data_IF_056820033108
#
_entry.id   IF_056820033108
#
_cell.length_a   1.000
_cell.length_b   1.000
_cell.length_c   1.000
_cell.angle_alpha   90.00
_cell.angle_beta   90.00
_cell.angle_gamma   90.00
#
_symmetry.space_group_name_H-M   'P 1'
#
loop_
_entity.id
_entity.type
_entity.pdbx_description
1 polymer ?
#
# COMPACT_ATOMS: atom_id res chain seq x y z
N UNK A 1 75.93 2.96 18.50
CA UNK A 1 75.30 3.46 17.11
C UNK A 1 73.65 2.79 16.60
N UNK A 2 72.96 2.45 17.26
CA UNK A 2 71.58 2.26 16.90
C UNK A 2 70.54 2.79 16.06
N UNK A 3 70.29 2.15 14.87
CA UNK A 3 69.23 3.11 14.10
C UNK A 3 67.69 2.48 14.12
N UNK A 4 67.07 3.59 14.64
CA UNK A 4 65.55 3.42 14.93
C UNK A 4 65.31 3.57 13.29
N UNK A 5 64.70 2.35 13.09
CA UNK A 5 63.78 2.24 11.94
C UNK A 5 61.90 2.67 12.12
N UNK A 6 61.65 4.00 11.97
CA UNK A 6 60.78 4.73 11.30
C UNK A 6 59.54 3.37 10.86
N UNK A 7 58.33 2.98 11.46
CA UNK A 7 57.62 1.97 10.87
C UNK A 7 56.23 3.62 10.39
N UNK A 8 56.02 3.59 8.74
CA UNK A 8 55.01 4.24 8.49
C UNK A 8 54.05 3.53 8.50
N UNK A 9 53.02 3.90 9.37
CA UNK A 9 51.81 3.25 9.46
C UNK A 9 50.74 3.82 8.31
N UNK A 10 50.59 3.02 7.07
CA UNK A 10 49.20 3.23 5.98
C UNK A 10 48.34 3.15 6.63
N UNK A 11 47.54 4.65 7.00
CA UNK A 11 46.28 4.49 7.41
C UNK A 11 45.25 3.72 5.85
N UNK A 12 44.98 2.22 6.93
CA UNK A 12 43.69 2.02 5.54
C UNK A 12 42.91 2.83 5.42
N UNK A 13 42.52 3.86 4.47
CA UNK A 13 41.70 4.09 3.84
C UNK A 13 39.79 3.43 3.61
N UNK A 14 39.57 3.75 4.49
CA UNK A 14 37.90 2.84 5.00
C UNK A 14 37.58 2.96 3.26
N UNK A 15 37.29 1.93 2.92
CA UNK A 15 36.27 2.37 1.23
C UNK A 15 35.20 2.62 1.61
N UNK A 16 34.76 4.20 1.12
CA UNK A 16 33.70 4.86 1.23
C UNK A 16 32.18 3.93 0.93
N UNK A 17 31.46 3.46 1.60
CA UNK A 17 29.92 3.30 1.43
C UNK A 17 29.47 3.42 0.52
N UNK A 18 29.27 3.15 -0.60
CA UNK A 18 29.01 4.00 -1.98
C UNK A 18 27.17 4.41 -1.86
N UNK A 19 27.07 5.31 -1.81
CA UNK A 19 25.89 5.99 -1.67
C UNK A 19 24.77 5.40 -2.69
N UNK A 20 23.93 5.46 -2.66
CA UNK A 20 22.79 4.59 -3.55
C UNK A 20 22.36 5.75 -4.44
N UNK A 21 21.83 5.77 -5.28
CA UNK A 21 21.09 6.39 -6.32
C UNK A 21 19.17 6.17 -5.65
N UNK A 22 18.96 7.15 -5.70
CA UNK A 22 17.42 7.14 -4.63
C UNK A 22 16.32 6.25 -5.58
N UNK A 23 16.91 5.72 -7.03
CA UNK A 23 16.57 4.87 -7.94
C UNK A 23 16.76 3.53 -7.32
N UNK A 24 17.84 3.49 -6.99
CA UNK A 24 18.73 2.14 -6.46
C UNK A 24 17.98 1.79 -5.52
N UNK A 25 17.71 2.55 -4.28
CA UNK A 25 16.99 2.61 -3.16
C UNK A 25 15.46 1.96 -3.30
N UNK A 26 14.80 2.18 -4.36
CA UNK A 26 13.58 1.67 -4.59
C UNK A 26 13.77 0.10 -4.64
N UNK A 27 12.74 -0.81 -3.95
CA UNK A 27 13.25 -2.02 -3.86
C UNK A 27 12.86 -3.23 -5.07
N UNK A 28 11.96 -2.37 -6.16
CA UNK A 28 11.47 -3.57 -7.04
C UNK A 28 12.20 -2.87 -7.99
N UNK A 29 12.13 -4.55 -8.86
CA UNK A 29 13.29 -4.86 -9.94
C UNK A 29 12.83 -3.94 -11.41
N UNK A 30 11.37 -4.97 -11.90
CA UNK A 30 10.54 -4.28 -12.96
C UNK A 30 9.30 -4.18 -12.46
N UNK A 31 8.50 -3.61 -13.54
CA UNK A 31 6.65 -3.28 -13.40
C UNK A 31 6.65 -3.18 -14.78
N UNK A 32 5.73 -4.26 -14.98
CA UNK A 32 5.24 -4.22 -16.73
C UNK A 32 3.61 -3.90 -16.49
N UNK A 33 3.58 -3.32 -18.14
CA UNK A 33 2.20 -2.66 -18.16
C UNK A 33 0.89 -3.58 -17.72
N UNK A 34 1.17 -4.64 -17.94
CA UNK A 34 0.05 -5.29 -16.87
C UNK A 34 -0.48 -5.64 -15.59
N UNK A 35 0.65 -4.40 -14.86
CA UNK A 35 0.55 -4.71 -13.72
C UNK A 35 1.16 -5.59 -12.37
N UNK A 36 2.25 -6.37 -13.77
CA UNK A 36 2.75 -7.62 -13.02
C UNK A 36 4.36 -7.00 -12.24
N UNK A 37 4.33 -6.91 -11.14
CA UNK A 37 5.92 -6.14 -10.51
C UNK A 37 6.66 -7.19 -9.96
N UNK A 38 7.62 -7.06 -10.44
CA UNK A 38 9.14 -8.25 -10.05
C UNK A 38 9.99 -7.62 -9.05
N UNK A 39 9.90 -8.12 -7.66
CA UNK A 39 10.18 -7.84 -6.63
C UNK A 39 11.84 -9.28 -6.46
N UNK A 40 12.84 -8.53 -5.76
CA UNK A 40 13.95 -9.27 -4.68
C UNK A 40 13.63 -10.39 -4.49
N UNK A 41 14.52 -11.77 -4.76
CA UNK A 41 13.77 -13.09 -4.41
C UNK A 41 12.90 -13.59 -5.27
N UNK A 42 12.49 -13.36 -6.84
CA UNK A 42 11.73 -14.47 -7.20
C UNK A 42 10.01 -14.14 -6.98
N UNK A 43 9.70 -13.33 -6.53
CA UNK A 43 8.83 -12.70 -6.47
C UNK A 43 7.86 -12.13 -6.96
N UNK A 44 6.71 -12.33 -7.40
CA UNK A 44 5.85 -11.50 -8.76
C UNK A 44 5.10 -11.11 -7.86
N UNK A 45 4.24 -9.63 -8.11
CA UNK A 45 3.23 -9.41 -7.67
C UNK A 45 2.10 -8.69 -8.41
N UNK A 46 0.80 -9.10 -8.29
CA UNK A 46 -0.02 -7.66 -8.38
C UNK A 46 -0.88 -6.98 -7.26
N UNK A 47 -1.60 -6.04 -7.68
CA UNK A 47 -2.02 -5.52 -7.17
C UNK A 47 -3.74 -5.03 -7.29
N UNK A 48 -4.74 -4.67 -6.72
CA UNK A 48 -6.09 -4.58 -6.48
C UNK A 48 -6.52 -3.34 -6.15
N UNK A 49 -6.75 -2.34 -6.30
CA UNK A 49 -7.86 -1.57 -5.76
C UNK A 49 -8.91 -1.70 -5.56
N UNK A 50 -9.62 -1.48 -3.95
CA UNK A 50 -10.88 -1.94 -3.22
C UNK A 50 -11.33 -0.88 -2.84
N UNK A 51 -12.71 -0.57 -3.02
CA UNK A 51 -13.64 0.36 -2.37
C UNK A 51 -14.15 -0.05 -0.81
N UNK A 52 -15.27 0.65 0.04
CA UNK A 52 -15.23 0.17 1.44
C UNK A 52 -17.15 0.29 0.61
N UNK A 53 -17.26 -1.38 1.89
CA UNK A 53 -19.18 -1.61 2.20
C UNK A 53 -19.41 -1.28 3.02
N UNK A 54 -20.43 -0.15 3.20
CA UNK A 54 -21.96 0.31 4.36
C UNK A 54 -22.04 -0.40 5.29
N UNK A 55 -20.59 -1.46 6.30
CA UNK A 55 -21.24 -2.18 7.20
C UNK A 55 -21.79 -2.07 8.42
N UNK A 56 -21.49 -0.37 8.55
CA UNK A 56 -21.91 0.14 9.76
C UNK A 56 -23.91 0.35 9.81
N UNK A 57 -24.32 0.53 8.37
CA UNK A 57 -25.77 0.65 8.02
C UNK A 57 -26.71 -0.48 7.73
N UNK A 58 -25.50 -1.92 7.69
CA UNK A 58 -26.39 -2.51 7.15
C UNK A 58 -27.01 -3.36 8.48
N UNK A 59 -28.07 -4.20 8.44
CA UNK A 59 -28.16 -4.90 9.16
C UNK A 59 -27.72 -6.16 9.77
N UNK A 60 -28.22 -6.64 10.74
CA UNK A 60 -27.25 -7.82 11.93
C UNK A 60 -27.34 -8.82 11.11
N UNK A 61 -28.11 -9.12 10.28
CA UNK A 61 -27.92 -10.65 9.12
C UNK A 61 -27.19 -9.99 7.96
N UNK A 62 -27.22 -8.98 7.18
CA UNK A 62 -26.37 -8.39 6.05
C UNK A 62 -24.84 -8.39 7.02
N UNK A 63 -24.32 -7.53 8.21
CA UNK A 63 -23.14 -7.63 8.70
C UNK A 63 -22.62 -8.64 9.12
N UNK A 64 -23.31 -10.06 9.64
CA UNK A 64 -22.96 -10.79 9.85
C UNK A 64 -22.54 -11.93 8.36
N UNK A 65 -23.42 -11.78 7.40
CA UNK A 65 -23.13 -12.43 6.03
C UNK A 65 -22.24 -11.55 5.46
N UNK A 66 -21.55 -10.13 5.66
CA UNK A 66 -19.91 -9.68 4.91
C UNK A 66 -19.10 -10.26 6.10
N UNK A 67 -19.37 -10.32 7.08
CA UNK A 67 -18.19 -10.83 8.18
C UNK A 67 -17.93 -12.23 7.92
N UNK A 68 -18.79 -12.98 7.34
CA UNK A 68 -18.80 -14.18 7.00
C UNK A 68 -18.57 -14.30 5.25
N UNK A 69 -18.17 -13.89 4.47
CA UNK A 69 -17.65 -13.67 3.31
C UNK A 69 -16.27 -13.23 3.06
N UNK A 70 -16.30 -11.79 4.04
CA UNK A 70 -14.40 -11.66 4.17
C UNK A 70 -13.78 -12.82 4.81
N UNK A 71 -14.39 -13.41 5.70
CA UNK A 71 -13.36 -14.74 6.40
C UNK A 71 -13.06 -16.02 5.35
N UNK A 72 -14.40 -16.21 4.46
CA UNK A 72 -14.26 -17.16 3.49
C UNK A 72 -12.99 -16.48 3.18
N UNK A 73 -12.85 -15.25 1.86
CA UNK A 73 -12.33 -14.40 1.62
C UNK A 73 -10.69 -14.98 1.51
N UNK A 74 -10.76 -14.54 2.89
CA UNK A 74 -9.03 -14.17 3.38
C UNK A 74 -8.86 -15.86 3.70
N UNK A 75 -9.51 -16.58 3.66
CA UNK A 75 -9.58 -18.06 3.79
C UNK A 75 -9.05 -18.77 2.20
N UNK A 76 -9.11 -18.12 1.33
CA UNK A 76 -8.84 -18.35 -0.08
C UNK A 76 -7.20 -18.23 -0.30
N UNK A 77 -6.31 -17.47 0.50
CA UNK A 77 -5.19 -17.01 0.67
C UNK A 77 -4.37 -18.58 1.33
N UNK A 78 -3.85 -19.33 0.30
CA UNK A 78 -3.14 -20.50 0.93
C UNK A 78 -1.58 -20.11 1.73
N UNK A 79 -0.76 -20.54 1.69
CA UNK A 79 0.86 -20.44 2.72
C UNK A 79 1.45 -20.31 1.60
N UNK A 80 1.32 -20.98 0.38
CA UNK A 80 2.16 -20.11 -1.05
C UNK A 80 1.61 -18.77 -1.47
N UNK A 81 0.75 -18.25 -1.20
CA UNK A 81 0.29 -17.05 -1.77
C UNK A 81 0.34 -15.84 -0.82
N UNK A 82 1.21 -15.40 -0.11
CA UNK A 82 1.14 -14.29 0.57
C UNK A 82 0.75 -12.97 0.32
N UNK A 83 0.08 -12.46 1.05
CA UNK A 83 -0.71 -11.21 0.36
C UNK A 83 -0.48 -9.91 1.68
N UNK A 84 -0.67 -9.04 0.92
CA UNK A 84 -0.72 -7.26 2.03
C UNK A 84 -1.73 -6.54 1.33
N UNK A 85 -2.47 -6.31 3.04
CA UNK A 85 -3.56 -5.14 2.97
C UNK A 85 -3.08 -3.83 3.49
N UNK A 86 -2.78 -2.87 1.98
CA UNK A 86 -2.67 -1.83 2.59
C UNK A 86 -3.34 -0.34 2.34
N UNK A 87 -3.36 0.60 3.37
CA UNK A 87 -4.23 1.47 3.53
C UNK A 87 -3.76 2.86 3.28
N UNK A 88 -3.82 3.89 2.93
CA UNK A 88 -3.18 4.76 2.06
C UNK A 88 -4.19 5.81 2.40
N UNK A 89 -3.81 6.91 3.56
CA UNK A 89 -4.19 8.09 3.86
C UNK A 89 -3.27 9.68 3.03
N UNK A 90 -4.12 10.14 2.21
CA UNK A 90 -3.41 11.18 1.56
C UNK A 90 -4.28 12.55 1.75
N UNK A 91 -3.72 13.48 1.92
CA UNK A 91 -4.23 14.75 1.27
C UNK A 91 -4.52 14.79 0.22
N UNK A 92 -6.05 14.98 -0.23
CA UNK A 92 -6.55 15.56 -1.30
C UNK A 92 -6.21 17.26 -1.55
N UNK A 93 -5.44 17.11 -2.61
CA UNK A 93 -5.41 18.39 -2.83
C UNK A 93 -6.40 18.99 -3.78
N UNK A 94 -7.32 17.52 -4.42
CA UNK A 94 -8.43 18.27 -5.48
C UNK A 94 -9.74 18.37 -5.12
N UNK A 95 -10.38 19.51 -5.08
CA UNK A 95 -11.51 20.05 -4.58
C UNK A 95 -12.50 19.16 -5.80
N UNK A 96 -11.60 18.40 -6.79
CA UNK A 96 -12.63 18.04 -7.92
C UNK A 96 -13.23 16.85 -8.34
N UNK A 97 -12.80 16.06 -7.23
CA UNK A 97 -13.10 14.82 -6.82
C UNK A 97 -15.00 15.03 -6.53
N UNK A 98 -15.00 15.63 -5.67
CA UNK A 98 -16.16 15.40 -5.44
C UNK A 98 -17.54 16.88 -5.61
N UNK A 99 -17.14 16.78 -7.08
CA UNK A 99 -18.08 17.67 -7.63
C UNK A 99 -19.66 17.35 -7.62
N UNK A 100 -20.18 17.67 -6.22
CA UNK A 100 -21.79 17.43 -6.13
C UNK A 100 -22.22 18.53 -7.05
N UNK A 101 -22.65 17.95 -8.31
CA UNK A 101 -23.58 19.04 -9.07
C UNK A 101 -24.95 18.17 -8.79
N UNK A 102 -25.58 18.49 -8.77
CA UNK A 102 -27.18 18.62 -8.83
C UNK A 102 -27.69 19.32 -10.29
N UNK A 103 -27.90 18.19 -11.70
CA UNK A 103 -28.36 18.97 -12.53
C UNK A 103 -29.70 19.93 -12.39
N UNK A 104 -29.64 20.81 -13.03
CA UNK A 104 -30.37 21.70 -13.19
C UNK A 104 -31.72 21.29 -13.97
N UNK A 105 -33.05 21.52 -13.76
CA UNK A 105 -34.26 20.84 -14.14
C UNK A 105 -35.40 22.19 -14.58
N UNK A 106 -35.72 22.04 -15.83
CA UNK A 106 -36.61 23.01 -16.21
C UNK A 106 -37.95 23.02 -14.97
N UNK A 107 -37.49 23.12 -14.19
CA UNK A 107 -38.45 23.77 -12.59
C UNK A 107 -38.47 25.07 -11.76
N UNK A 108 -39.27 24.96 -11.17
CA UNK A 108 -38.84 26.42 -10.66
C UNK A 108 -38.78 25.49 -8.97
N UNK A 109 -37.38 25.04 -8.53
CA UNK A 109 -36.51 24.09 -7.52
C UNK A 109 -35.28 24.43 -7.82
N UNK A 110 -34.66 25.19 -8.89
CA UNK A 110 -33.11 25.19 -8.85
C UNK A 110 -32.44 25.93 -7.43
N UNK A 111 -33.12 26.86 -7.01
CA UNK A 111 -32.95 27.71 -5.82
C UNK A 111 -32.70 26.49 -4.64
N UNK A 112 -33.17 25.44 -4.69
CA UNK A 112 -33.39 24.64 -3.57
C UNK A 112 -32.24 23.58 -4.16
N UNK A 113 -31.87 23.45 -5.34
CA UNK A 113 -30.94 22.43 -5.49
C UNK A 113 -29.22 23.37 -5.35
N UNK A 114 -29.30 24.18 -5.44
CA UNK A 114 -28.21 24.97 -5.16
C UNK A 114 -27.82 24.79 -4.03
N UNK A 115 -28.49 25.59 -2.79
CA UNK A 115 -28.61 25.27 -1.61
C UNK A 115 -28.22 24.21 -1.30
N UNK A 116 -29.15 22.66 -1.44
CA UNK A 116 -28.48 21.63 -1.20
C UNK A 116 -27.44 21.15 -1.75
N UNK A 117 -26.68 21.65 -3.01
CA UNK A 117 -25.24 21.48 -3.44
C UNK A 117 -24.21 21.99 -2.33
N UNK A 118 -24.92 23.38 -2.01
CA UNK A 118 -24.00 24.08 -1.12
C UNK A 118 -23.93 23.69 0.20
N UNK A 119 -25.08 22.78 0.82
CA UNK A 119 -25.00 22.21 1.83
C UNK A 119 -24.01 20.78 1.95
N UNK A 120 -24.10 20.14 0.57
CA UNK A 120 -23.69 19.08 0.57
C UNK A 120 -21.92 19.21 0.60
N UNK A 121 -21.62 20.27 -0.46
CA UNK A 121 -20.14 20.59 -0.60
C UNK A 121 -19.57 21.07 0.82
N UNK A 122 -20.29 22.01 1.44
CA UNK A 122 -20.05 21.95 3.39
C UNK A 122 -19.84 21.08 4.02
N UNK A 123 -20.73 20.06 3.85
CA UNK A 123 -20.57 18.73 4.63
C UNK A 123 -19.09 17.95 4.19
N UNK A 124 -19.21 17.82 3.08
CA UNK A 124 -18.09 16.80 2.72
C UNK A 124 -16.96 17.78 3.05
N UNK A 125 -16.91 19.05 3.24
CA UNK A 125 -15.61 20.07 3.62
C UNK A 125 -15.17 19.72 4.93
N UNK A 126 -16.46 19.68 5.80
CA UNK A 126 -16.18 19.37 7.45
C UNK A 126 -16.17 18.16 7.29
N UNK A 127 -16.30 16.89 7.03
CA UNK A 127 -16.86 15.75 7.19
C UNK A 127 -15.08 15.27 7.64
N UNK A 128 -13.80 15.42 6.28
CA UNK A 128 -13.03 14.91 5.86
C UNK A 128 -11.27 15.44 5.94
N UNK A 129 -11.34 16.08 6.82
CA UNK A 129 -10.14 16.98 6.79
C UNK A 129 -9.18 17.23 5.56
N UNK A 130 -9.88 16.82 4.44
CA UNK A 130 -8.98 16.84 3.26
C UNK A 130 -8.28 15.45 2.88
N UNK A 131 -8.92 14.58 3.72
CA UNK A 131 -8.37 13.22 3.62
C UNK A 131 -8.67 12.12 2.77
N UNK A 132 -8.03 11.67 2.00
CA UNK A 132 -8.66 10.31 0.91
C UNK A 132 -8.29 9.53 1.25
N UNK A 133 -8.63 8.62 1.35
CA UNK A 133 -8.50 7.18 1.83
C UNK A 133 -8.34 5.76 0.65
N UNK A 134 -7.43 5.32 0.30
CA UNK A 134 -7.64 4.52 -0.72
C UNK A 134 -6.99 2.67 -0.32
N UNK A 135 -7.41 1.84 -0.41
CA UNK A 135 -6.86 0.90 -0.03
C UNK A 135 -6.86 -0.55 -1.20
N UNK A 136 -5.70 -0.94 -0.62
CA UNK A 136 -4.88 -2.27 -1.84
C UNK A 136 -4.78 -3.61 -1.10
N UNK A 137 -5.41 -3.94 -2.18
CA UNK A 137 -4.61 -5.89 -1.84
C UNK A 137 -3.73 -6.25 -2.73
N UNK A 138 -2.39 -6.70 -2.26
CA UNK A 138 -1.30 -7.01 -3.40
C UNK A 138 -1.35 -8.72 -2.78
N UNK A 139 -0.93 -9.18 -3.94
CA UNK A 139 -0.57 -10.69 -3.87
C UNK A 139 0.44 -10.88 -4.46
N UNK A 140 0.97 -11.95 -4.00
CA UNK A 140 2.35 -12.60 -5.14
C UNK A 140 2.55 -13.87 -5.14
N UNK A 141 3.36 -14.38 -5.62
CA UNK A 141 3.77 -15.67 -5.69
C UNK A 141 5.32 -15.77 -6.69
N UNK A 142 5.90 -16.45 -5.55
CA UNK A 142 7.29 -17.08 -6.09
C UNK A 142 7.35 -18.07 -7.64
N UNK A 143 8.31 -17.59 -8.32
CA UNK A 143 8.18 -17.55 -9.95
C UNK A 143 9.76 -17.51 -10.48
N UNK A 144 10.44 -18.37 -11.18
CA UNK A 144 11.68 -18.50 -12.04
C UNK A 144 11.39 -17.49 -12.82
N UNK A 145 10.47 -17.42 -13.90
CA UNK A 145 10.32 -16.15 -14.50
C UNK A 145 8.71 -15.65 -14.86
N UNK A 146 8.90 -14.09 -15.62
CA UNK A 146 7.37 -13.78 -15.82
C UNK A 146 6.44 -14.80 -16.69
N UNK A 147 7.17 -15.23 -17.45
CA UNK A 147 6.12 -16.48 -18.34
C UNK A 147 5.63 -17.13 -17.30
N UNK A 148 6.01 -17.63 -16.32
CA UNK A 148 5.01 -18.76 -15.66
C UNK A 148 4.53 -17.51 -14.53
N UNK A 149 4.89 -16.43 -14.21
CA UNK A 149 3.97 -15.60 -13.17
C UNK A 149 2.71 -14.93 -13.77
N UNK A 150 2.72 -14.80 -14.76
CA UNK A 150 2.08 -14.03 -15.33
C UNK A 150 0.69 -14.88 -15.19
N UNK A 151 0.31 -16.19 -16.47
CA UNK A 151 -0.78 -16.55 -15.83
C UNK A 151 -1.22 -17.11 -14.52
N UNK A 152 -0.39 -17.57 -13.43
CA UNK A 152 -0.56 -17.42 -12.49
C UNK A 152 -1.04 -16.35 -11.73
N UNK A 153 -0.92 -14.84 -11.94
CA UNK A 153 -1.21 -13.76 -11.36
C UNK A 153 -2.45 -13.32 -11.46
N UNK A 154 -2.69 -13.94 -13.28
CA UNK A 154 -3.87 -13.59 -13.90
C UNK A 154 -4.89 -14.23 -13.22
N UNK A 155 -5.00 -15.90 -12.85
CA UNK A 155 -5.99 -16.14 -12.02
C UNK A 155 -5.91 -15.97 -10.89
N UNK A 156 -4.95 -15.54 -9.76
CA UNK A 156 -5.25 -15.18 -8.38
C UNK A 156 -6.17 -13.74 -8.77
N UNK A 157 -5.65 -13.27 -9.93
CA UNK A 157 -6.69 -11.48 -9.41
C UNK A 157 -7.88 -11.74 -10.10
N UNK A 158 -8.24 -12.99 -10.95
CA UNK A 158 -9.81 -13.12 -11.44
C UNK A 158 -10.04 -13.81 -10.05
N UNK A 159 -9.72 -14.41 -9.25
CA UNK A 159 -10.65 -15.47 -8.09
C UNK A 159 -10.77 -14.13 -6.90
N UNK A 160 -9.82 -13.30 -6.89
CA UNK A 160 -9.87 -11.99 -5.96
C UNK A 160 -10.91 -10.90 -6.20
N UNK A 161 -11.01 -10.63 -7.84
CA UNK A 161 -12.52 -10.03 -8.03
C UNK A 161 -12.88 -10.63 -7.79
N UNK A 162 -13.54 -11.50 -8.49
CA UNK A 162 -14.52 -12.60 -7.75
C UNK A 162 -15.24 -12.53 -6.50
N UNK A 163 -13.90 -12.45 -5.94
CA UNK A 163 -14.16 -12.63 -4.05
C UNK A 163 -14.91 -11.04 -3.78
N UNK A 164 -14.52 -10.48 -4.24
CA UNK A 164 -14.90 -9.12 -4.13
C UNK A 164 -16.44 -8.67 -4.36
N UNK A 165 -16.57 -9.21 -5.61
CA UNK A 165 -17.85 -8.41 -6.59
C UNK A 165 -18.87 -9.50 -5.71
N UNK A 166 -18.24 -11.12 -5.11
CA UNK A 166 -19.36 -11.69 -4.21
C UNK A 166 -19.82 -11.10 -2.73
N UNK A 167 -18.88 -10.10 -2.56
CA UNK A 167 -18.98 -9.19 -0.77
C UNK A 167 -19.54 -7.68 -1.27
N UNK A 168 -20.05 -7.45 -2.64
CA UNK A 168 -20.74 -6.68 -3.26
C UNK A 168 -19.77 -5.34 -3.33
N UNK A 169 -18.19 -5.44 -3.08
CA UNK A 169 -17.18 -4.35 -2.93
C UNK A 169 -16.84 -3.89 -4.12
N UNK A 170 -16.71 -2.71 -4.53
CA UNK A 170 -16.54 -2.78 -6.06
C UNK A 170 -14.75 -2.51 -5.51
N UNK A 171 -14.29 -2.97 -7.20
CA UNK A 171 -13.03 -3.14 -6.61
C UNK A 171 -12.45 -3.24 -8.41
N UNK A 172 -11.21 -2.66 -8.97
CA UNK A 172 -10.33 -2.40 -10.00
C UNK A 172 -8.96 -3.25 -9.89
N UNK A 173 -8.52 -3.98 -10.94
CA UNK A 173 -7.46 -4.25 -11.12
C UNK A 173 -6.33 -3.13 -11.45
N UNK A 174 -5.13 -2.99 -11.08
CA UNK A 174 -4.07 -2.26 -11.08
C UNK A 174 -3.14 -2.56 -12.49
N UNK A 175 -2.86 -1.90 -13.09
CA UNK A 175 -2.01 -2.09 -14.13
C UNK A 175 -1.25 -1.32 -13.59
N UNK A 176 0.19 -1.34 -14.64
CA UNK A 176 1.40 -1.11 -14.37
C UNK A 176 1.72 0.42 -13.91
N UNK A 177 0.93 0.99 -14.96
CA UNK A 177 1.20 2.72 -14.76
C UNK A 177 0.52 3.65 -13.64
N UNK A 178 -1.07 2.72 -13.52
CA UNK A 178 -1.71 2.62 -12.00
C UNK A 178 -0.68 2.57 -11.05
N UNK A 179 -0.13 1.86 -10.52
CA UNK A 179 0.73 1.18 -9.71
C UNK A 179 2.09 2.01 -9.56
N UNK A 180 2.63 2.24 -11.16
CA UNK A 180 3.60 3.41 -10.76
C UNK A 180 3.19 4.82 -10.09
N UNK A 181 2.20 5.27 -10.49
CA UNK A 181 1.37 6.29 -10.29
C UNK A 181 1.24 6.31 -9.09
N UNK A 182 0.89 5.41 -8.21
CA UNK A 182 0.38 5.20 -6.54
C UNK A 182 1.90 4.88 -5.97
N UNK A 183 2.84 4.42 -6.53
CA UNK A 183 4.51 5.21 -6.04
C UNK A 183 4.96 5.96 -5.97
N UNK A 184 4.63 6.75 -7.24
CA UNK A 184 5.18 8.04 -7.44
C UNK A 184 4.60 8.91 -6.52
N UNK A 185 3.35 8.98 -6.15
CA UNK A 185 2.19 9.53 -5.16
C UNK A 185 2.75 9.48 -3.59
N UNK A 186 3.30 8.57 -3.02
CA UNK A 186 3.85 8.33 -1.67
C UNK A 186 5.54 8.97 -2.23
N UNK A 187 6.02 8.38 -2.87
CA UNK A 187 7.82 9.43 -2.96
C UNK A 187 7.78 10.74 -2.82
N UNK A 188 6.45 11.01 -3.74
CA UNK A 188 6.07 13.02 -3.83
C UNK A 188 4.95 13.22 -2.56
N UNK A 189 4.81 13.31 -1.33
CA UNK A 189 4.25 13.65 -0.79
C UNK A 189 3.98 14.98 -1.20
N UNK A 190 2.58 15.55 -0.84
CA UNK A 190 2.05 16.65 -1.07
C UNK A 190 2.43 17.39 -2.82
N UNK A 191 2.73 17.08 -3.86
CA UNK A 191 3.23 17.02 -5.06
C UNK A 191 1.66 17.29 -5.77
N UNK A 192 1.20 18.36 -6.00
CA UNK A 192 0.48 18.95 -6.99
C UNK A 192 0.27 17.79 -8.70
N UNK A 193 1.60 17.77 -8.85
CA UNK A 193 1.43 17.85 -10.44
C UNK A 193 1.23 16.17 -10.76
N UNK A 194 0.23 16.10 -11.81
CA UNK A 194 0.35 14.70 -12.48
C UNK A 194 1.25 13.83 -12.96
N UNK A 195 0.90 12.85 -12.60
CA UNK A 195 1.79 11.44 -12.71
C UNK A 195 2.02 11.67 -14.48
N UNK A 196 3.19 11.90 -14.44
CA UNK A 196 3.64 12.13 -16.20
C UNK A 196 4.42 11.03 -16.71
N UNK A 197 3.85 10.09 -17.05
CA UNK A 197 4.33 8.56 -17.65
C UNK A 197 3.70 8.18 -18.51
N UNK A 198 4.66 7.67 -20.33
CA UNK A 198 4.08 6.72 -20.56
C UNK A 198 4.72 5.34 -21.09
N UNK A 199 4.39 4.56 -21.12
CA UNK A 199 5.52 3.07 -21.55
C UNK A 199 6.35 3.29 -22.81
N UNK A 200 5.15 3.98 -23.69
CA UNK A 200 6.43 4.63 -24.95
C UNK A 200 7.79 5.59 -24.93
N UNK A 201 7.59 6.20 -23.71
CA UNK A 201 8.74 6.95 -22.80
C UNK A 201 9.72 6.48 -23.01
N UNK A 202 10.07 4.99 -22.49
CA UNK A 202 11.09 4.25 -22.24
C UNK A 202 12.12 3.71 -22.68
N UNK A 203 11.81 3.45 -24.17
CA UNK A 203 12.49 2.72 -25.66
C UNK A 203 13.15 4.47 -25.89
N UNK A 204 12.17 5.46 -25.88
CA UNK A 204 13.19 6.91 -26.83
C UNK A 204 13.82 7.45 -25.36
N UNK A 205 13.79 7.26 -24.68
CA UNK A 205 14.31 7.99 -23.19
C UNK A 205 15.48 7.26 -22.83
N UNK A 206 15.82 5.97 -22.46
CA UNK A 206 16.66 5.00 -22.21
C UNK A 206 16.23 5.17 -20.15
N UNK A 207 15.20 6.02 -20.29
CA UNK A 207 14.88 5.75 -18.71
C UNK A 207 14.04 4.68 -18.26
N UNK A 208 14.39 4.37 -17.05
CA UNK A 208 13.46 3.07 -16.15
C UNK A 208 12.31 3.21 -15.23
N UNK A 209 11.65 2.45 -15.35
CA UNK A 209 10.42 2.83 -14.58
C UNK A 209 10.52 3.64 -13.01
N UNK A 210 11.94 3.05 -12.70
CA UNK A 210 12.06 4.36 -11.33
C UNK A 210 12.53 5.67 -11.46
N UNK A 211 12.92 5.44 -12.62
CA UNK A 211 13.53 7.33 -13.00
C UNK A 211 12.29 8.26 -12.82
N UNK A 212 11.00 8.03 -13.31
CA UNK A 212 9.61 8.53 -13.41
C UNK A 212 9.01 8.82 -12.15
N UNK A 213 9.65 7.69 -10.87
CA UNK A 213 8.66 7.62 -9.37
C UNK A 213 9.96 8.27 -8.73
N UNK A 214 10.94 8.11 -8.71
CA UNK A 214 12.07 8.37 -7.68
C UNK A 214 11.93 9.68 -7.58
N UNK A 215 12.27 10.06 -5.96
CA UNK A 215 12.17 12.00 -5.15
C UNK A 215 13.43 12.39 -5.97
N UNK A 216 14.05 13.63 -5.97
CA UNK A 216 14.67 13.98 -5.59
C UNK A 216 15.96 13.87 -5.19
N UNK A 217 15.36 12.86 -3.63
CA UNK A 217 16.32 12.78 -2.40
C UNK A 217 15.86 11.54 -2.00
N UNK A 218 16.85 11.17 -1.25
CA UNK A 218 16.20 10.06 0.15
C UNK A 218 17.31 10.06 0.91
N UNK A 219 16.89 9.98 2.14
CA UNK A 219 17.87 10.11 3.22
C UNK A 219 17.69 9.31 4.37
N UNK A 220 18.29 8.40 5.00
CA UNK A 220 18.12 7.29 5.55
C UNK A 220 18.96 7.45 6.97
N UNK A 221 19.94 8.43 7.25
CA UNK A 221 20.94 8.75 7.91
C UNK A 221 20.95 8.43 9.50
N UNK A 222 19.45 8.94 9.52
CA UNK A 222 18.59 8.82 10.95
C UNK A 222 18.25 7.80 11.36
N UNK A 223 18.35 7.01 12.44
CA UNK A 223 18.10 5.46 13.29
C UNK A 223 16.12 5.84 13.28
N UNK A 224 15.78 7.18 13.70
CA UNK A 224 14.11 6.73 13.88
C UNK A 224 13.28 7.59 13.17
N UNK A 225 13.70 8.05 11.69
CA UNK A 225 13.10 8.97 10.65
C UNK A 225 14.33 8.65 9.16
N UNK A 226 13.24 9.15 8.54
CA UNK A 226 13.66 9.06 7.11
C UNK A 226 13.65 10.74 6.27
N UNK A 227 14.16 10.84 5.74
CA UNK A 227 13.61 12.61 4.61
C UNK A 227 13.37 12.14 3.20
N UNK A 228 12.43 12.55 2.52
CA UNK A 228 11.84 12.48 1.13
C UNK A 228 11.92 13.38 1.06
N UNK A 229 12.72 14.22 -0.17
CA UNK A 229 13.05 15.69 -0.74
C UNK A 229 12.96 16.24 0.66
N UNK A 230 12.08 17.22 0.70
CA UNK A 230 11.89 17.85 2.27
C UNK A 230 10.85 17.80 3.46
N UNK A 231 10.49 16.55 3.01
CA UNK A 231 9.14 16.12 3.93
C UNK A 231 10.22 15.13 4.50
N UNK A 232 9.64 15.09 5.95
CA UNK A 232 10.49 13.88 7.03
C UNK A 232 9.02 12.96 7.20
N UNK A 233 9.47 11.81 7.04
CA UNK A 233 8.76 10.49 7.49
C UNK A 233 9.59 9.21 8.84
N UNK A 234 8.38 8.87 9.24
CA UNK A 234 8.86 8.10 10.46
C UNK A 234 8.24 6.42 9.75
N UNK A 235 8.80 5.79 10.40
CA UNK A 235 7.93 3.98 9.94
C UNK A 235 7.96 3.27 11.37
N UNK A 236 7.28 2.95 12.02
CA UNK A 236 6.40 2.41 13.12
C UNK A 236 5.90 0.65 13.08
N UNK A 237 6.57 -0.42 13.41
CA UNK A 237 5.87 -1.59 13.38
C UNK A 237 5.20 -1.57 14.84
N UNK A 238 4.37 -2.64 14.94
CA UNK A 238 3.68 -3.33 15.82
C UNK A 238 4.43 -4.53 16.18
N UNK A 239 5.16 -4.39 17.28
CA UNK A 239 5.94 -5.84 17.55
C UNK A 239 5.42 -6.39 18.49
N UNK A 240 4.93 -6.00 19.46
CA UNK A 240 3.99 -6.31 20.64
C UNK A 240 2.02 -6.62 20.14
N UNK A 241 1.78 -7.35 19.93
CA UNK A 241 0.36 -7.47 20.02
C UNK A 241 -0.32 -7.98 21.61
N UNK A 242 -1.18 -7.06 21.91
CA UNK A 242 -1.97 -7.09 23.02
C UNK A 242 -2.66 -8.68 23.14
N UNK A 243 -3.21 -8.82 24.15
CA UNK A 243 -3.53 -10.48 24.09
C UNK A 243 -5.03 -10.18 23.37
N UNK A 244 -6.02 -8.97 23.31
CA UNK A 244 -6.83 -8.88 22.61
C UNK A 244 -7.11 -7.58 21.67
N UNK A 245 -7.04 -7.54 20.54
CA UNK A 245 -7.40 -6.86 19.60
C UNK A 245 -8.39 -5.99 19.11
N UNK A 246 -9.05 -5.06 19.95
CA UNK A 246 -10.19 -3.95 19.55
C UNK A 246 -10.35 -3.71 17.89
N UNK A 247 -11.56 -4.12 17.25
CA UNK A 247 -11.81 -3.59 15.85
C UNK A 247 -11.65 -2.10 15.93
N UNK A 248 -11.57 -1.10 16.61
CA UNK A 248 -11.34 -0.01 16.59
C UNK A 248 -9.69 0.52 16.57
N UNK A 249 -9.17 -0.44 16.83
CA UNK A 249 -7.29 -0.07 16.38
C UNK A 249 -6.92 0.85 15.29
N UNK A 250 -7.26 -0.14 14.05
CA UNK A 250 -7.45 0.00 13.00
C UNK A 250 -7.91 1.46 12.10
N UNK A 251 -9.29 1.51 12.31
CA UNK A 251 -9.91 2.65 12.56
C UNK A 251 -9.22 3.70 13.49
N UNK A 252 -8.91 3.86 14.54
CA UNK A 252 -8.51 4.80 14.86
C UNK A 252 -6.88 5.54 14.72
N UNK A 253 -6.26 4.70 14.35
CA UNK A 253 -5.05 5.27 13.83
C UNK A 253 -5.66 5.63 12.32
N UNK A 254 -6.29 5.22 11.60
CA UNK A 254 -6.58 5.53 10.18
C UNK A 254 -7.43 7.22 10.41
N UNK A 255 -7.83 7.38 11.42
CA UNK A 255 -8.61 8.52 11.34
C UNK A 255 -7.77 10.11 12.04
N UNK A 256 -6.70 9.19 12.38
CA UNK A 256 -5.46 10.66 12.64
C UNK A 256 -5.41 11.33 10.95
N UNK A 257 -5.17 12.54 11.70
CA UNK A 257 -5.43 13.65 10.54
C UNK A 257 -3.75 13.05 10.17
N UNK A 258 -3.12 13.10 9.40
CA UNK A 258 -1.96 12.46 9.08
C UNK A 258 -1.69 12.15 7.40
N UNK A 259 -0.80 12.33 6.88
CA UNK A 259 -0.79 11.62 5.24
C UNK A 259 0.47 10.01 6.20
N UNK A 260 -0.54 8.82 5.76
CA UNK A 260 0.26 7.44 6.31
C UNK A 260 -0.30 6.52 5.46
N UNK A 261 0.85 5.61 5.62
CA UNK A 261 0.18 4.23 5.02
C UNK A 261 0.08 3.26 6.08
N UNK A 262 -0.40 2.40 6.21
CA UNK A 262 -0.78 1.25 7.02
C UNK A 262 -0.76 -0.07 6.14
N UNK A 263 0.08 -0.93 6.63
CA UNK A 263 0.36 -1.93 5.70
C UNK A 263 0.19 -3.36 6.60
N UNK A 264 -0.41 -4.08 6.43
CA UNK A 264 -0.86 -5.71 6.85
C UNK A 264 0.00 -6.75 5.98
N UNK A 265 1.23 -7.31 6.54
CA UNK A 265 1.84 -8.31 5.29
C UNK A 265 1.06 -9.63 6.01
N UNK A 266 0.26 -10.63 5.41
CA UNK A 266 -0.12 -11.90 5.85
C UNK A 266 0.37 -12.88 5.01
N UNK A 267 0.45 -13.81 5.96
CA UNK A 267 1.11 -15.30 5.63
C UNK A 267 0.10 -16.05 5.85
N UNK A 268 -0.30 -16.93 5.29
CA UNK A 268 -1.46 -18.48 6.00
C UNK A 268 -0.40 -18.96 6.49
N UNK A 269 -0.67 -19.51 7.52
CA UNK A 269 0.32 -20.83 8.15
C UNK A 269 -0.22 -22.35 8.29
N UNK A 270 0.75 -23.07 7.31
CA UNK A 270 -0.18 -24.54 7.45
C UNK A 270 -0.80 -25.14 8.20
N UNK A 271 -1.52 -25.87 8.51
CA UNK A 271 -2.79 -26.06 9.49
C UNK A 271 -1.69 -26.50 10.02
N UNK A 272 -0.96 -28.25 9.70
CA UNK A 272 0.08 -28.78 10.38
C UNK A 272 1.27 -28.00 11.38
N UNK A 273 1.47 -26.96 10.85
CA UNK A 273 2.34 -26.00 11.66
C UNK A 273 1.36 -25.26 12.91
N UNK A 274 0.30 -24.80 12.64
CA UNK A 274 -0.46 -23.90 13.18
C UNK A 274 -0.64 -25.45 14.82
N UNK A 275 -1.31 -26.11 14.05
CA UNK A 275 -1.56 -27.03 15.27
C UNK A 275 -0.44 -27.57 16.22
N UNK A 276 1.08 -27.85 15.60
CA UNK A 276 2.43 -27.62 16.04
C UNK A 276 2.45 -27.04 17.31
N UNK A 277 2.57 -25.45 16.71
CA UNK A 277 2.84 -24.13 17.59
C UNK A 277 1.49 -23.74 18.51
N UNK A 278 -0.13 -24.36 18.69
CA UNK A 278 -0.96 -24.06 19.63
C UNK A 278 -0.41 -25.13 20.18
N UNK A 279 0.18 -26.32 20.38
CA UNK A 279 -0.03 -27.45 21.79
C UNK A 279 1.41 -26.94 22.03
N UNK A 280 2.74 -26.03 21.29
CA UNK A 280 3.95 -25.71 21.85
C UNK A 280 3.68 -24.56 23.35
N UNK A 281 2.49 -23.90 22.61
CA UNK A 281 2.17 -22.41 23.49
C UNK A 281 1.71 -23.11 24.94
N UNK A 282 0.36 -24.56 24.65
CA UNK A 282 -0.45 -24.79 25.42
C UNK A 282 0.88 -25.44 26.41
N UNK A 283 1.94 -26.13 25.84
CA UNK A 283 2.67 -26.87 27.23
C UNK A 283 3.80 -25.74 27.99
N UNK A 284 4.11 -25.01 27.50
CA UNK A 284 4.68 -23.58 27.97
C UNK A 284 4.07 -22.64 28.52
N UNK A 285 2.81 -22.29 28.97
CA UNK A 285 2.03 -21.67 29.78
C UNK A 285 2.53 -22.35 30.99
N UNK A 286 2.87 -21.94 32.23
CA UNK A 286 2.63 -22.10 33.67
C UNK A 286 1.49 -22.08 33.99
N UNK A 287 1.25 -23.37 34.84
CA UNK A 287 -0.37 -23.42 35.00
C UNK A 287 -0.03 -22.73 36.47
N UNK A 288 -0.61 -21.68 36.38
CA UNK A 288 -1.38 -20.52 38.13
C UNK A 288 -2.74 -21.28 38.83
#
# INVERSE_FOLDING_TARGET
MKNAKKKNGAAAKGKGRATLSAQQTIPYLSMHPDGVCKLPGGLYTKTVEYEDINYSVASTEDQTAIFSGWSSFLNYFDSSLPFQLSFINRRSHSRSRYQVNIPKADDNYNSVRDEFTGMLKNQIAKSNNGIERSKYITFGIPAEGIAEARPRLERVEADVMGNFKRLGVPSEPMDGRARLALLHSQMHPRNREAFRFSWKDIPQTGLGTKDFIAPDSLDFRQSRTFRIGQYWGAVSYLQIMASELSDKLLAEILELDAEMTVTMHIQTVDQLKAIKTVSYTHLTLPTI
#
